data_IF_178608234360
#
_entry.id   IF_178608234360
#
_cell.length_a   1.000
_cell.length_b   1.000
_cell.length_c   1.000
_cell.angle_alpha   90.00
_cell.angle_beta   90.00
_cell.angle_gamma   90.00
#
_symmetry.space_group_name_H-M   'P 1'
#
loop_
_entity.id
_entity.type
_entity.pdbx_description
1 polymer ?
#
# COMPACT_ATOMS: atom_id res chain seq x y z
N UNK A 1 16.98 56.33 -22.27
CA UNK A 1 18.07 57.75 -23.16
C UNK A 1 17.54 58.91 -21.73
N UNK A 2 16.32 59.29 -21.97
CA UNK A 2 16.12 59.77 -21.00
C UNK A 2 15.41 59.87 -19.43
N UNK A 3 15.02 58.72 -19.30
CA UNK A 3 14.46 58.31 -17.89
C UNK A 3 15.49 57.84 -16.78
N UNK A 4 16.47 57.47 -17.31
CA UNK A 4 17.93 57.22 -16.69
C UNK A 4 18.57 58.11 -16.06
N UNK A 5 18.35 59.50 -16.70
CA UNK A 5 19.02 60.54 -16.60
C UNK A 5 18.30 61.26 -16.00
N UNK A 6 16.94 60.80 -15.65
CA UNK A 6 15.78 61.54 -14.68
C UNK A 6 16.04 60.97 -13.32
N UNK A 7 15.86 59.52 -13.38
CA UNK A 7 16.15 58.59 -12.21
C UNK A 7 17.52 59.16 -11.15
N UNK A 8 18.69 59.22 -12.35
CA UNK A 8 20.28 59.61 -12.09
C UNK A 8 20.20 60.85 -11.23
N UNK A 9 19.94 61.79 -11.97
CA UNK A 9 19.71 63.09 -11.59
C UNK A 9 18.87 63.57 -10.10
N UNK A 10 18.10 62.90 -10.28
CA UNK A 10 16.89 62.93 -9.05
C UNK A 10 16.68 62.12 -7.44
N UNK A 11 17.88 60.96 -7.83
CA UNK A 11 18.40 59.97 -7.19
C UNK A 11 16.57 59.29 -6.81
N UNK A 12 15.72 59.23 -7.62
CA UNK A 12 14.20 58.71 -7.83
C UNK A 12 14.56 57.40 -8.62
N UNK A 13 13.69 56.65 -7.89
CA UNK A 13 13.77 55.22 -8.50
C UNK A 13 13.25 54.92 -9.43
N UNK A 14 13.14 54.08 -10.81
CA UNK A 14 13.32 53.93 -12.06
C UNK A 14 11.73 54.28 -12.24
N UNK A 15 10.97 53.35 -11.60
CA UNK A 15 9.56 53.37 -12.03
C UNK A 15 8.43 55.25 -11.89
N UNK A 16 9.33 56.04 -10.49
CA UNK A 16 9.23 56.85 -10.07
C UNK A 16 9.69 57.65 -11.59
N UNK A 17 10.57 57.63 -11.87
CA UNK A 17 11.31 58.78 -12.56
C UNK A 17 10.57 58.09 -14.23
N UNK A 18 9.54 57.12 -14.42
CA UNK A 18 9.06 57.05 -16.25
C UNK A 18 7.66 57.49 -15.50
N UNK A 19 7.03 57.38 -14.16
CA UNK A 19 5.92 58.53 -13.78
C UNK A 19 5.58 59.88 -14.01
N UNK A 20 7.11 60.14 -13.66
CA UNK A 20 7.64 61.95 -14.40
C UNK A 20 7.66 62.17 -15.23
N UNK A 21 7.89 61.52 -16.31
CA UNK A 21 8.08 61.68 -17.67
C UNK A 21 6.83 61.24 -18.81
N UNK A 22 5.32 60.69 -17.75
CA UNK A 22 4.04 60.76 -18.20
C UNK A 22 3.94 59.00 -18.53
N UNK A 23 4.61 58.63 -18.47
CA UNK A 23 4.40 57.07 -18.86
C UNK A 23 4.04 56.85 -17.79
N UNK A 24 2.24 56.36 -17.61
CA UNK A 24 1.63 55.28 -17.03
C UNK A 24 2.01 54.27 -17.02
N UNK A 25 1.55 53.49 -16.17
CA UNK A 25 1.49 51.60 -16.39
C UNK A 25 0.34 51.51 -16.75
N UNK A 26 0.64 50.62 -18.10
CA UNK A 26 -0.78 50.14 -18.46
C UNK A 26 -1.85 49.80 -17.89
N UNK A 27 -3.27 49.47 -17.60
CA UNK A 27 -4.11 48.87 -16.82
C UNK A 27 -3.85 47.43 -16.16
N UNK A 28 -3.00 46.57 -17.56
CA UNK A 28 -2.65 44.94 -17.22
C UNK A 28 -1.57 45.28 -16.23
N UNK A 29 -0.78 45.77 -15.92
CA UNK A 29 0.47 45.53 -15.28
C UNK A 29 -0.32 46.02 -13.91
N UNK A 30 -0.93 46.77 -13.40
CA UNK A 30 -1.75 46.86 -12.04
C UNK A 30 -2.47 45.89 -11.78
N UNK A 31 -3.00 45.48 -12.66
CA UNK A 31 -3.38 43.78 -12.66
C UNK A 31 -2.90 42.79 -12.44
N UNK A 32 -1.51 42.93 -12.94
CA UNK A 32 -0.59 41.31 -12.69
C UNK A 32 -0.08 41.74 -11.37
N UNK A 33 -0.19 42.60 -10.33
CA UNK A 33 0.52 42.62 -9.46
C UNK A 33 0.11 42.08 -8.14
N UNK A 34 -1.44 41.21 -8.79
CA UNK A 34 -2.37 41.55 -7.30
C UNK A 34 -2.98 39.75 -6.95
N UNK A 35 -3.03 39.29 -8.29
CA UNK A 35 -3.51 37.42 -8.15
C UNK A 35 -2.41 36.47 -8.34
N UNK A 36 -1.62 36.51 -6.75
CA UNK A 36 -0.47 34.62 -6.59
C UNK A 36 -1.51 34.04 -6.69
N UNK A 37 -1.22 33.00 -7.59
CA UNK A 37 -2.03 31.73 -7.77
C UNK A 37 -2.49 30.94 -5.89
N UNK A 38 -3.71 30.28 -6.36
CA UNK A 38 -4.01 30.36 -4.56
C UNK A 38 -2.91 29.87 -3.50
N UNK A 39 -1.66 29.03 -4.45
CA UNK A 39 -1.07 28.00 -3.71
C UNK A 39 0.24 29.38 -3.17
N UNK A 40 0.43 30.27 -4.10
CA UNK A 40 1.29 31.45 -3.46
C UNK A 40 0.54 32.37 -2.88
N UNK A 41 -0.51 32.22 -2.70
CA UNK A 41 -1.47 33.38 -1.94
C UNK A 41 -1.45 32.72 -0.58
N UNK A 42 -1.62 31.27 -0.57
CA UNK A 42 -1.83 30.62 1.37
C UNK A 42 -0.58 30.53 1.49
N UNK A 43 1.03 30.51 1.09
CA UNK A 43 2.42 30.37 1.68
C UNK A 43 2.55 31.80 2.09
N UNK A 44 2.05 32.53 1.68
CA UNK A 44 2.62 34.18 1.47
C UNK A 44 1.31 34.60 3.07
N UNK A 45 0.28 34.33 2.71
CA UNK A 45 -0.83 34.80 4.03
C UNK A 45 -0.60 33.93 5.56
N UNK A 46 0.24 32.19 4.93
CA UNK A 46 0.68 31.55 6.62
C UNK A 46 1.56 31.88 6.69
N UNK A 47 2.60 33.04 6.17
CA UNK A 47 3.73 33.39 6.34
C UNK A 47 5.32 32.21 6.31
N UNK A 48 4.93 31.47 5.15
CA UNK A 48 5.81 30.39 5.03
C UNK A 48 6.82 30.81 4.17
N UNK A 49 6.28 31.73 3.36
CA UNK A 49 7.53 32.53 2.26
C UNK A 49 7.04 33.90 2.42
N UNK A 50 7.76 34.67 2.27
CA UNK A 50 8.18 35.80 1.65
C UNK A 50 7.35 36.61 0.05
N UNK A 51 6.78 37.43 -0.01
CA UNK A 51 6.20 37.93 -1.53
C UNK A 51 7.44 38.10 -2.47
N UNK A 52 8.63 38.79 -2.37
CA UNK A 52 9.94 38.24 -2.91
C UNK A 52 10.32 37.02 -3.24
N UNK A 53 10.12 36.14 -2.37
CA UNK A 53 10.95 35.13 -2.52
C UNK A 53 9.64 34.10 -3.52
N UNK A 54 8.24 34.32 -3.51
CA UNK A 54 7.45 33.87 -4.23
C UNK A 54 7.46 34.83 -5.95
N UNK A 55 7.84 35.55 -5.92
CA UNK A 55 8.02 36.19 -6.85
C UNK A 55 9.14 35.96 -7.77
N UNK A 56 10.27 35.52 -7.29
CA UNK A 56 11.61 34.77 -7.86
C UNK A 56 11.27 33.28 -7.83
N UNK A 57 10.80 32.35 -7.10
CA UNK A 57 9.87 31.14 -7.79
C UNK A 57 8.66 31.21 -8.67
N UNK A 58 8.34 32.11 -8.93
CA UNK A 58 7.37 32.47 -10.10
C UNK A 58 8.04 32.27 -11.63
N UNK A 59 9.18 33.44 -11.41
CA UNK A 59 10.17 33.67 -12.62
C UNK A 59 10.77 32.35 -12.83
N UNK A 60 11.31 31.64 -12.22
CA UNK A 60 12.10 30.22 -12.51
C UNK A 60 10.95 29.13 -12.53
N UNK A 61 9.47 29.21 -12.01
CA UNK A 61 8.53 28.46 -12.88
C UNK A 61 8.31 28.31 -14.16
N UNK A 62 8.26 29.93 -14.51
CA UNK A 62 7.98 30.44 -16.60
C UNK A 62 9.37 29.54 -17.07
N UNK A 63 10.57 30.09 -16.46
CA UNK A 63 11.68 29.56 -17.43
C UNK A 63 12.00 28.36 -17.54
N UNK A 64 11.69 27.58 -16.30
CA UNK A 64 11.99 26.10 -16.49
C UNK A 64 10.99 25.42 -17.09
N UNK A 65 9.31 25.84 -17.42
CA UNK A 65 8.60 25.19 -17.24
C UNK A 65 7.77 24.18 -16.04
N UNK A 66 8.16 24.48 -15.12
CA UNK A 66 8.01 23.72 -13.75
C UNK A 66 7.01 24.37 -13.30
N UNK A 67 6.05 23.06 -12.05
CA UNK A 67 5.36 23.60 -11.26
C UNK A 67 5.67 24.67 -10.27
N UNK A 68 5.19 25.69 -10.01
CA UNK A 68 5.62 27.17 -8.79
C UNK A 68 6.10 25.83 -7.56
N UNK A 69 5.84 25.37 -6.62
CA UNK A 69 6.08 24.37 -5.32
C UNK A 69 6.78 23.34 -5.80
N UNK A 70 7.26 22.80 -7.49
CA UNK A 70 7.78 22.17 -7.35
C UNK A 70 9.83 23.18 -7.26
N UNK A 71 9.54 24.67 -7.97
CA UNK A 71 10.53 25.66 -7.89
C UNK A 71 10.68 25.59 -6.13
N UNK A 72 9.68 25.98 -5.60
CA UNK A 72 9.80 25.91 -3.98
C UNK A 72 10.72 25.22 -3.39
N UNK A 73 10.26 23.91 -3.80
CA UNK A 73 11.24 23.07 -3.07
C UNK A 73 12.90 22.93 -3.67
N UNK A 74 13.34 23.10 -4.24
CA UNK A 74 14.18 23.03 -5.36
C UNK A 74 15.05 23.77 -4.73
N UNK A 75 14.69 24.93 -4.45
CA UNK A 75 14.91 26.46 -3.80
C UNK A 75 15.66 26.05 -2.39
N UNK A 76 14.46 25.40 -1.81
CA UNK A 76 14.84 25.06 -0.43
C UNK A 76 14.18 26.27 -0.16
N UNK A 77 13.20 27.10 -0.83
CA UNK A 77 12.51 28.03 0.29
C UNK A 77 11.29 27.69 0.79
N UNK A 78 10.66 25.65 0.81
CA UNK A 78 9.33 24.96 1.65
C UNK A 78 10.37 23.82 1.43
N UNK A 79 10.08 23.17 2.46
CA UNK A 79 10.10 21.58 2.43
C UNK A 79 9.18 20.68 1.52
N UNK A 80 9.30 19.56 1.64
CA UNK A 80 8.33 18.88 0.72
C UNK A 80 6.95 18.89 1.71
N UNK A 81 7.02 18.00 3.24
CA UNK A 81 6.33 18.40 3.50
C UNK A 81 5.26 19.65 3.59
N UNK A 82 5.91 20.29 3.65
CA UNK A 82 4.95 21.78 3.71
C UNK A 82 4.57 22.41 2.42
N UNK A 83 4.81 21.85 1.71
CA UNK A 83 4.21 21.76 0.25
C UNK A 83 3.33 21.05 -0.08
N UNK A 84 3.46 19.60 0.13
CA UNK A 84 2.12 18.82 0.38
C UNK A 84 0.87 19.23 1.04
N UNK A 85 1.38 19.80 2.60
CA UNK A 85 0.61 20.49 3.44
C UNK A 85 0.03 21.73 2.47
N UNK A 86 -0.01 22.55 1.66
CA UNK A 86 -0.23 23.71 1.36
C UNK A 86 -1.23 23.19 0.02
N UNK A 87 -1.05 22.34 -0.62
CA UNK A 87 -1.56 21.68 -1.81
C UNK A 87 -2.71 20.47 -1.18
N UNK A 88 -2.83 20.42 0.16
CA UNK A 88 -3.62 19.36 0.65
C UNK A 88 -4.68 20.39 0.97
N UNK A 89 -4.41 21.80 1.90
CA UNK A 89 -5.27 22.75 2.35
C UNK A 89 -5.92 23.04 0.83
N UNK A 90 -5.31 23.47 -0.28
CA UNK A 90 -6.20 23.73 -1.25
C UNK A 90 -7.16 22.62 -1.71
N UNK A 91 -6.61 21.54 -2.04
CA UNK A 91 -7.41 20.41 -1.82
C UNK A 91 -8.71 20.27 -0.78
N UNK A 92 -8.67 20.36 -0.07
CA UNK A 92 -9.66 20.16 1.04
C UNK A 92 -10.49 21.77 0.93
N UNK A 93 -10.11 23.02 1.07
CA UNK A 93 -10.68 24.19 0.32
C UNK A 93 -11.57 24.41 -0.80
N UNK A 94 -11.21 23.83 -2.02
CA UNK A 94 -12.10 23.26 -3.30
C UNK A 94 -13.23 22.81 -3.18
N UNK A 95 -12.70 21.29 -2.09
CA UNK A 95 -14.12 20.52 -1.44
C UNK A 95 -14.78 21.13 -0.12
N UNK A 96 -14.40 21.85 0.16
CA UNK A 96 -15.52 23.02 1.03
C UNK A 96 -15.51 22.28 2.27
N UNK A 97 -14.19 21.32 2.45
CA UNK A 97 -14.44 21.10 3.81
C UNK A 97 -13.43 21.84 4.87
N UNK A 98 -13.01 22.96 4.32
CA UNK A 98 -12.54 23.61 5.29
C UNK A 98 -12.33 24.85 4.99
N UNK A 99 -12.06 26.17 5.20
CA UNK A 99 -12.24 27.84 5.24
C UNK A 99 -10.49 28.10 4.96
N UNK A 100 -10.50 29.59 4.26
CA UNK A 100 -9.54 29.99 4.25
C UNK A 100 -8.55 30.06 5.19
N UNK A 101 -9.59 30.76 6.50
CA UNK A 101 -8.48 31.18 7.64
C UNK A 101 -7.84 29.38 8.37
N UNK A 102 -8.94 28.48 8.04
CA UNK A 102 -8.58 27.42 8.62
C UNK A 102 -7.38 26.98 8.00
N UNK A 103 -7.38 26.85 6.81
CA UNK A 103 -5.76 26.49 5.57
C UNK A 103 -4.94 27.56 6.53
N UNK A 104 -4.69 28.31 6.21
CA UNK A 104 -3.70 29.52 6.77
C UNK A 104 -3.23 29.48 8.42
N UNK A 105 -4.47 29.03 9.14
CA UNK A 105 -3.82 28.70 10.91
C UNK A 105 -3.63 27.50 10.87
N UNK A 106 -3.96 26.37 10.37
CA UNK A 106 -3.44 25.04 10.00
C UNK A 106 -1.91 24.95 9.15
N UNK A 107 -1.93 25.36 7.90
CA UNK A 107 -0.63 25.87 7.52
C UNK A 107 0.71 26.30 8.91
N UNK A 108 0.44 27.48 9.08
CA UNK A 108 0.89 27.84 10.25
C UNK A 108 0.99 27.21 11.12
N UNK A 109 0.43 25.99 11.92
CA UNK A 109 0.67 25.37 13.19
C UNK A 109 1.49 23.95 12.82
N UNK A 110 1.30 23.55 11.38
CA UNK A 110 1.83 22.79 10.85
C UNK A 110 3.35 22.81 10.46
N UNK A 111 3.77 23.82 10.39
CA UNK A 111 5.03 24.47 10.13
C UNK A 111 5.57 24.68 11.40
N UNK A 112 4.99 25.16 12.26
CA UNK A 112 5.95 25.04 13.85
C UNK A 112 6.03 23.74 14.85
N UNK A 113 4.81 23.02 14.43
CA UNK A 113 5.02 21.70 15.03
C UNK A 113 5.31 20.58 14.15
N UNK A 114 5.98 20.62 12.94
CA UNK A 114 6.36 20.12 12.06
C UNK A 114 5.78 18.34 11.81
N UNK A 115 4.27 18.96 11.40
CA UNK A 115 3.44 18.04 11.35
C UNK A 115 2.45 18.01 10.35
N UNK A 116 1.94 16.90 9.83
CA UNK A 116 0.53 17.30 8.99
C UNK A 116 -0.07 18.26 8.85
N UNK A 117 -0.61 18.69 7.80
CA UNK A 117 -1.90 19.47 7.77
C UNK A 117 -3.14 19.15 8.59
N UNK A 118 -3.57 17.37 8.41
CA UNK A 118 -4.57 17.17 8.71
C UNK A 118 -4.60 17.16 10.33
N UNK A 119 -3.52 16.76 11.21
CA UNK A 119 -3.52 16.53 12.32
C UNK A 119 -3.50 17.95 12.58
N UNK A 120 -2.71 18.93 12.64
CA UNK A 120 -2.71 20.59 13.18
C UNK A 120 -4.31 20.84 12.44
N UNK A 121 -5.38 20.62 11.92
CA UNK A 121 -6.39 20.80 11.62
C UNK A 121 -7.52 20.20 12.64
N UNK A 122 -7.34 19.05 12.73
CA UNK A 122 -7.52 18.16 14.05
C UNK A 122 -7.59 18.66 15.18
N UNK A 123 -6.35 18.81 15.50
CA UNK A 123 -5.67 19.56 16.91
C UNK A 123 -6.76 20.79 16.96
N UNK A 124 -7.04 21.41 15.81
CA UNK A 124 -7.74 22.62 16.00
C UNK A 124 -9.17 22.51 16.28
N UNK A 125 -9.63 21.54 16.19
CA UNK A 125 -11.48 21.14 16.07
C UNK A 125 -11.61 21.37 14.85
N UNK A 126 -11.10 22.09 13.37
CA UNK A 126 -11.29 22.41 11.94
C UNK A 126 -11.76 21.25 11.28
N UNK A 127 -11.46 20.06 11.64
CA UNK A 127 -11.10 18.75 10.78
C UNK A 127 -11.37 17.74 11.36
N UNK A 128 -12.26 16.64 10.97
CA UNK A 128 -12.32 15.40 11.50
C UNK A 128 -12.05 14.16 10.15
N UNK A 129 -10.98 12.98 10.51
CA UNK A 129 -10.81 12.37 9.65
C UNK A 129 -11.85 11.71 10.03
N UNK A 130 -12.03 11.39 8.37
CA UNK A 130 -13.11 9.84 8.27
C UNK A 130 -12.72 8.74 8.69
N UNK A 131 -13.08 8.08 8.86
CA UNK A 131 -12.51 6.86 9.54
C UNK A 131 -12.75 5.67 8.52
N UNK A 132 -12.85 6.07 6.97
CA UNK A 132 -12.77 5.05 6.46
C UNK A 132 -10.76 5.04 5.90
N UNK A 133 -10.25 4.43 6.20
CA UNK A 133 -8.77 3.76 5.34
C UNK A 133 -8.92 3.66 3.95
N UNK A 134 -8.99 5.31 3.25
CA UNK A 134 -8.41 5.18 1.55
C UNK A 134 -7.49 5.58 1.42
N UNK A 135 -6.62 4.67 0.94
CA UNK A 135 -5.15 4.96 0.57
C UNK A 135 -5.09 5.65 -0.53
N UNK A 136 -4.54 7.06 -0.77
CA UNK A 136 -4.52 8.09 -2.06
C UNK A 136 -4.05 7.76 -3.21
N UNK A 137 -4.70 8.00 -4.44
CA UNK A 137 -3.96 7.49 -5.73
C UNK A 137 -2.40 7.56 -5.68
N UNK A 138 -1.99 8.77 -5.46
CA UNK A 138 -0.56 9.40 -5.48
C UNK A 138 0.29 8.37 -4.66
N UNK A 139 -0.25 8.09 -3.21
CA UNK A 139 0.62 7.70 -2.16
C UNK A 139 0.65 6.01 -2.38
N UNK A 140 0.04 5.32 -3.08
CA UNK A 140 -0.31 4.12 -3.46
C UNK A 140 0.78 3.91 -4.55
N UNK A 141 0.79 4.72 -6.08
CA UNK A 141 1.79 4.65 -6.71
C UNK A 141 3.06 5.11 -6.50
N UNK A 142 3.39 5.68 -5.36
CA UNK A 142 4.76 6.32 -4.82
C UNK A 142 5.09 5.07 -3.93
N UNK A 143 4.56 4.41 -3.41
CA UNK A 143 4.66 3.23 -2.28
C UNK A 143 4.82 1.84 -3.71
N UNK A 144 3.96 1.94 -4.77
CA UNK A 144 4.46 0.78 -5.50
C UNK A 144 5.75 1.46 -6.56
N UNK A 145 6.14 2.40 -6.25
CA UNK A 145 7.72 2.86 -6.87
C UNK A 145 7.35 3.29 -8.09
N UNK A 146 5.84 3.63 -8.64
CA UNK A 146 5.99 4.15 -10.13
C UNK A 146 5.74 5.52 -10.07
N UNK A 147 5.72 6.15 -9.42
CA UNK A 147 5.83 7.83 -9.63
C UNK A 147 6.69 8.12 -8.34
N UNK A 148 7.73 9.12 -8.31
CA UNK A 148 8.65 9.34 -7.24
C UNK A 148 7.89 10.34 -6.60
N UNK A 149 8.04 11.44 -5.45
CA UNK A 149 7.34 12.03 -4.51
C UNK A 149 7.33 13.62 -5.19
N UNK A 150 8.05 13.90 -6.00
CA UNK A 150 8.26 14.82 -6.82
C UNK A 150 6.99 15.06 -8.44
N UNK A 151 6.95 13.50 -8.47
CA UNK A 151 6.24 13.97 -9.20
C UNK A 151 4.80 13.75 -8.74
N UNK A 152 4.57 13.14 -7.80
CA UNK A 152 2.93 13.36 -7.32
C UNK A 152 2.51 14.73 -6.89
N UNK A 153 3.94 15.54 -6.33
CA UNK A 153 3.68 16.90 -5.94
C UNK A 153 3.43 17.88 -7.57
N UNK A 154 3.90 17.42 -8.42
CA UNK A 154 3.91 17.97 -9.91
C UNK A 154 2.17 17.76 -9.74
N UNK A 155 2.03 16.71 -9.83
CA UNK A 155 0.54 16.30 -10.70
C UNK A 155 -0.54 16.71 -9.77
N UNK A 156 0.03 16.84 -8.54
CA UNK A 156 -1.27 17.63 -7.96
C UNK A 156 -1.42 19.08 -7.96
N UNK A 157 -0.04 19.71 -8.32
CA UNK A 157 -0.05 21.28 -8.58
C UNK A 157 -0.81 21.57 -9.23
N UNK A 158 -0.78 20.68 -10.86
CA UNK A 158 -1.18 20.77 -12.12
C UNK A 158 -2.45 20.15 -12.08
N UNK A 159 -3.12 19.47 -11.32
CA UNK A 159 -4.32 19.09 -11.13
C UNK A 159 -5.04 20.40 -10.58
N UNK A 160 -4.45 21.03 -9.61
CA UNK A 160 -5.42 22.08 -8.63
C UNK A 160 -5.64 23.27 -9.86
N UNK A 161 -4.78 23.68 -10.59
CA UNK A 161 -4.51 24.33 -11.78
C UNK A 161 -5.52 24.48 -12.79
N UNK A 162 -5.42 23.17 -13.36
CA UNK A 162 -5.97 23.11 -14.90
C UNK A 162 -7.43 22.16 -13.79
N UNK A 163 -8.17 22.20 -12.90
CA UNK A 163 -8.82 21.22 -12.48
C UNK A 163 -9.45 19.73 -13.02
N UNK A 164 -8.27 18.88 -13.30
CA UNK A 164 -8.20 17.59 -13.59
C UNK A 164 -7.64 17.10 -12.20
N UNK A 165 -8.07 15.45 -12.43
CA UNK A 165 -7.30 14.91 -11.22
C UNK A 165 -6.13 14.35 -11.69
N UNK A 166 -5.37 13.73 -10.29
CA UNK A 166 -4.35 13.22 -10.40
C UNK A 166 -4.12 12.43 -10.96
N UNK A 167 -4.74 11.55 -11.67
CA UNK A 167 -4.10 10.44 -12.55
C UNK A 167 -4.14 10.42 -14.04
N UNK A 168 -5.33 11.52 -14.24
CA UNK A 168 -5.03 12.27 -15.66
C UNK A 168 -3.71 12.66 -15.91
N UNK A 169 -3.61 13.59 -14.93
CA UNK A 169 -2.16 14.50 -15.21
C UNK A 169 -0.79 13.19 -15.05
N UNK A 170 -0.53 12.33 -14.39
CA UNK A 170 0.11 11.20 -14.58
C UNK A 170 0.35 10.74 -15.49
N UNK A 171 -1.37 10.39 -16.33
CA UNK A 171 -1.49 9.27 -17.60
C UNK A 171 -0.38 10.60 -18.71
N UNK A 172 -1.09 11.86 -18.89
CA UNK A 172 -1.11 13.33 -19.88
C UNK A 172 0.72 13.59 -19.96
N UNK A 173 1.20 13.26 -18.54
CA UNK A 173 2.86 13.68 -18.24
C UNK A 173 3.40 13.10 -18.83
N UNK A 174 3.12 11.19 -19.27
CA UNK A 174 3.76 10.33 -19.49
C UNK A 174 4.69 9.63 -18.38
N UNK A 175 3.80 10.10 -17.33
CA UNK A 175 4.45 9.23 -15.94
C UNK A 175 4.03 7.74 -15.33
N UNK A 176 3.09 7.68 -16.39
CA UNK A 176 2.37 6.42 -15.56
C UNK A 176 1.08 5.61 -17.37
N UNK A 177 1.69 4.83 -17.38
CA UNK A 177 0.43 4.07 -18.86
C UNK A 177 -1.01 4.58 -18.28
N UNK A 178 -2.19 4.50 -19.23
CA UNK A 178 -3.28 5.17 -18.57
C UNK A 178 -3.81 3.86 -17.97
N UNK A 179 -3.59 2.26 -18.83
CA UNK A 179 -4.23 1.18 -17.60
C UNK A 179 -3.47 1.28 -16.25
N UNK A 180 -3.12 2.06 -15.88
CA UNK A 180 -2.26 1.87 -14.43
C UNK A 180 -2.84 2.48 -13.36
N UNK A 181 -3.89 3.90 -13.92
CA UNK A 181 -4.53 4.09 -13.41
C UNK A 181 -6.03 3.91 -12.83
N UNK A 182 -6.08 2.62 -13.36
CA UNK A 182 -7.32 2.21 -13.59
C UNK A 182 -7.28 0.91 -12.41
N UNK A 183 -5.90 0.10 -13.12
CA UNK A 183 -5.57 -0.63 -11.69
C UNK A 183 -5.77 -0.62 -10.61
N UNK A 184 -4.82 1.02 -10.40
CA UNK A 184 -4.78 1.51 -8.94
C UNK A 184 -5.76 1.87 -8.25
N UNK A 185 -7.01 2.40 -9.02
CA UNK A 185 -8.10 2.54 -8.75
C UNK A 185 -9.06 1.53 -7.98
N UNK A 186 -8.90 0.44 -8.49
CA UNK A 186 -9.37 -0.67 -8.46
C UNK A 186 -8.51 -1.60 -6.85
N UNK A 187 -7.38 -1.53 -6.83
CA UNK A 187 -6.64 -1.75 -6.08
C UNK A 187 -7.06 -0.54 -4.52
N UNK A 188 -7.63 0.62 -4.80
CA UNK A 188 -7.98 1.34 -3.73
C UNK A 188 -9.41 0.72 -3.26
N UNK A 189 -10.23 0.49 -4.07
CA UNK A 189 -11.48 -0.02 -3.65
C UNK A 189 -11.32 -1.52 -2.59
N UNK A 190 -10.50 -2.63 -3.34
CA UNK A 190 -10.34 -3.48 -2.43
C UNK A 190 -9.60 -3.04 -1.28
N UNK A 191 -8.78 -1.93 -0.82
CA UNK A 191 -8.44 -1.51 0.63
C UNK A 191 -9.38 -1.18 1.30
N UNK A 192 -10.61 -0.01 0.84
CA UNK A 192 -11.48 0.62 0.92
C UNK A 192 -12.62 -0.77 2.01
N UNK A 193 -12.57 -1.55 1.53
CA UNK A 193 -13.81 -2.51 1.69
C UNK A 193 -12.89 -3.57 2.69
N UNK A 194 -11.78 -3.47 3.01
CA UNK A 194 -10.99 -4.02 3.98
C UNK A 194 -10.66 -5.54 3.74
N UNK A 195 -10.39 -5.65 1.97
CA UNK A 195 -9.87 -7.18 1.17
C UNK A 195 -8.56 -7.28 1.54
N UNK A 196 -7.90 -6.20 1.36
CA UNK A 196 -6.33 -6.10 1.31
C UNK A 196 -5.60 -4.77 2.01
N UNK A 197 -4.46 -4.97 2.59
CA UNK A 197 -3.75 -3.87 2.78
C UNK A 197 -3.27 -2.76 1.82
N UNK A 198 -3.06 -1.64 2.13
CA UNK A 198 -2.39 -0.76 1.24
C UNK A 198 -0.92 -0.81 0.89
N UNK A 199 -0.33 -1.79 1.65
CA UNK A 199 1.21 -2.20 1.38
C UNK A 199 0.86 -3.09 0.10
N UNK A 200 -0.20 -4.00 0.89
CA UNK A 200 -0.59 -5.47 -0.14
C UNK A 200 -0.64 -4.91 -1.50
N UNK A 201 -1.59 -3.40 -1.74
CA UNK A 201 -2.05 -2.97 -3.05
C UNK A 201 -0.74 -2.67 -3.78
N UNK A 202 0.14 -1.68 -2.76
CA UNK A 202 1.03 -1.40 -3.35
C UNK A 202 2.16 -2.27 -4.17
N UNK A 203 2.54 -3.60 -3.41
CA UNK A 203 2.59 -4.06 -4.19
C UNK A 203 2.35 -5.35 -4.96
N UNK A 204 1.41 -5.54 -5.27
CA UNK A 204 0.62 -6.22 -6.23
C UNK A 204 0.52 -4.96 -7.43
N UNK A 205 0.75 -3.55 -6.96
CA UNK A 205 1.15 -2.70 -8.62
C UNK A 205 2.03 -2.89 -8.89
N UNK A 206 3.16 -3.21 -8.22
CA UNK A 206 4.43 -3.19 -8.43
C UNK A 206 4.85 -4.04 -8.95
N UNK A 207 4.57 -5.50 -8.87
CA UNK A 207 4.71 -6.47 -9.57
C UNK A 207 3.62 -6.83 -10.62
N UNK A 208 2.90 -6.31 -10.98
CA UNK A 208 2.48 -6.07 -11.56
C UNK A 208 2.33 -5.36 -13.05
N UNK A 209 3.19 -4.02 -13.09
CA UNK A 209 3.95 -3.16 -13.70
C UNK A 209 5.56 -4.00 -14.25
N UNK A 210 6.06 -4.65 -13.11
CA UNK A 210 7.21 -4.89 -13.61
C UNK A 210 7.56 -6.31 -14.17
N UNK A 211 6.56 -7.37 -14.59
CA UNK A 211 6.08 -8.05 -14.98
C UNK A 211 5.21 -7.45 -16.21
N UNK A 212 4.60 -6.81 -16.50
CA UNK A 212 3.47 -6.02 -17.77
C UNK A 212 2.62 -6.82 -17.67
N UNK A 213 1.68 -7.26 -16.68
CA UNK A 213 0.85 -8.36 -16.67
C UNK A 213 -0.16 -7.65 -15.48
N UNK A 214 -1.91 -7.70 -15.96
CA UNK A 214 -2.64 -7.36 -15.16
C UNK A 214 -2.76 -7.29 -13.77
N UNK A 215 -3.05 -6.65 -13.02
CA UNK A 215 -3.01 -7.08 -11.35
C UNK A 215 -3.99 -8.17 -11.15
N UNK A 216 -4.76 -8.55 -12.02
CA UNK A 216 -5.13 -9.71 -11.63
C UNK A 216 -5.00 -10.96 -11.40
N UNK A 217 -3.70 -10.95 -12.56
CA UNK A 217 -2.72 -12.43 -12.41
C UNK A 217 -2.20 -12.42 -10.86
N UNK A 218 -1.74 -11.30 -10.22
CA UNK A 218 -0.75 -10.88 -9.18
C UNK A 218 -2.12 -11.44 -7.96
N UNK A 219 -3.26 -11.00 -8.29
CA UNK A 219 -4.14 -10.91 -7.11
C UNK A 219 -4.55 -12.67 -7.04
N UNK A 220 -5.17 -13.36 -8.07
CA UNK A 220 -4.78 -14.83 -8.41
C UNK A 220 -4.06 -16.11 -7.84
N UNK A 221 -2.75 -15.43 -8.34
CA UNK A 221 -1.44 -15.91 -7.91
C UNK A 221 -1.32 -16.20 -6.43
N UNK A 222 -1.40 -14.92 -5.50
CA UNK A 222 -1.77 -14.65 -3.92
C UNK A 222 -2.64 -15.46 -3.19
N UNK A 223 -3.45 -15.62 -3.98
CA UNK A 223 -4.69 -16.41 -3.67
C UNK A 223 -4.58 -17.53 -3.47
N UNK A 224 -4.44 -17.93 -4.87
CA UNK A 224 -3.76 -19.92 -5.14
C UNK A 224 -2.64 -20.09 -4.03
N UNK A 225 -1.63 -19.13 -3.85
CA UNK A 225 -0.38 -19.45 -2.99
C UNK A 225 -1.00 -19.57 -1.32
N UNK A 226 -2.34 -18.75 -0.96
CA UNK A 226 -2.75 -18.51 0.47
C UNK A 226 -3.41 -20.15 0.21
N UNK A 227 -4.32 -20.48 -0.06
CA UNK A 227 -5.03 -21.83 -0.31
C UNK A 227 -4.27 -22.68 -0.08
N UNK A 228 -2.82 -22.75 -1.10
CA UNK A 228 -2.19 -23.93 -0.85
C UNK A 228 -1.17 -23.82 0.37
N UNK A 229 -0.90 -22.61 1.16
CA UNK A 229 -0.59 -23.23 2.61
C UNK A 229 -1.40 -23.20 3.39
N UNK A 230 -3.13 -22.86 3.55
CA UNK A 230 -3.87 -23.07 4.48
C UNK A 230 -4.14 -24.96 4.33
N UNK A 231 -3.92 -25.42 3.01
CA UNK A 231 -3.70 -26.88 2.64
C UNK A 231 -3.20 -27.57 3.49
N UNK A 232 -1.76 -27.28 3.34
CA UNK A 232 -0.60 -27.89 3.71
C UNK A 232 -0.72 -27.50 5.28
N UNK A 233 -1.20 -26.17 6.26
CA UNK A 233 -1.26 -26.21 7.16
C UNK A 233 -2.30 -27.41 7.63
N UNK A 234 -3.43 -27.54 7.23
CA UNK A 234 -4.43 -28.35 7.50
C UNK A 234 -4.36 -29.88 7.68
N UNK A 235 -3.28 -30.28 7.06
CA UNK A 235 -3.07 -31.80 6.38
C UNK A 235 -1.61 -32.04 7.46
N UNK A 236 -0.67 -30.86 7.76
CA UNK A 236 0.80 -31.09 8.62
C UNK A 236 0.66 -32.20 9.35
N UNK A 237 -0.20 -32.51 10.37
CA UNK A 237 0.04 -33.57 11.15
C UNK A 237 -0.05 -35.03 10.67
N UNK A 238 -0.92 -35.45 9.56
CA UNK A 238 -1.01 -35.96 8.67
C UNK A 238 -0.18 -36.98 8.14
N UNK A 239 0.55 -35.49 6.94
CA UNK A 239 2.02 -35.53 6.59
C UNK A 239 2.88 -36.08 7.24
N UNK A 240 2.89 -36.08 8.80
CA UNK A 240 4.13 -36.05 9.52
C UNK A 240 4.00 -37.79 10.41
N UNK A 241 2.38 -37.95 10.53
CA UNK A 241 1.87 -39.62 11.10
C UNK A 241 2.30 -40.34 9.95
N UNK A 242 1.95 -40.30 8.66
CA UNK A 242 2.07 -40.93 6.98
C UNK A 242 3.81 -41.01 7.02
N UNK A 243 4.71 -40.10 7.47
CA UNK A 243 5.90 -39.96 7.21
C UNK A 243 5.98 -39.13 5.56
N UNK A 244 4.94 -38.59 4.92
CA UNK A 244 5.50 -37.59 3.92
C UNK A 244 6.23 -36.90 4.21
N UNK A 245 6.07 -36.28 5.39
CA UNK A 245 7.29 -35.02 5.87
C UNK A 245 7.68 -35.86 7.05
N UNK A 246 9.28 -35.58 6.63
CA UNK A 246 9.98 -36.39 7.78
C UNK A 246 10.64 -35.31 9.56
N UNK A 247 10.72 -35.99 10.12
CA UNK A 247 11.35 -35.07 11.34
C UNK A 247 12.18 -33.97 10.90
N UNK A 248 13.47 -34.64 10.13
CA UNK A 248 14.30 -33.42 9.80
C UNK A 248 13.83 -32.56 9.05
N UNK A 249 12.96 -32.98 8.30
CA UNK A 249 11.90 -31.80 7.10
C UNK A 249 11.76 -31.06 7.52
N UNK A 250 10.98 -31.39 8.57
CA UNK A 250 10.24 -30.70 9.70
C UNK A 250 10.88 -29.91 10.57
N UNK A 251 11.76 -29.67 11.16
CA UNK A 251 12.74 -29.26 12.17
C UNK A 251 13.31 -28.00 11.45
N UNK A 252 13.77 -28.71 10.07
CA UNK A 252 14.49 -27.38 8.93
C UNK A 252 13.88 -26.68 8.87
N UNK A 253 12.17 -27.17 8.06
CA UNK A 253 11.24 -25.85 7.89
C UNK A 253 10.79 -25.12 9.04
N UNK A 254 10.59 -25.66 10.28
CA UNK A 254 10.64 -24.69 11.59
C UNK A 254 11.27 -23.97 12.23
N UNK A 255 12.66 -23.88 11.63
CA UNK A 255 13.85 -23.59 11.71
C UNK A 255 14.17 -22.04 10.83
N UNK A 256 13.97 -22.26 9.71
CA UNK A 256 13.50 -21.55 8.36
C UNK A 256 12.38 -20.65 8.12
N UNK A 257 11.44 -21.32 8.96
CA UNK A 257 10.10 -20.33 9.26
C UNK A 257 10.19 -19.62 10.80
N UNK A 258 11.40 -19.66 11.85
CA UNK A 258 11.67 -19.01 12.44
C UNK A 258 12.56 -17.39 12.05
N UNK A 259 13.41 -18.32 11.13
CA UNK A 259 14.42 -17.05 10.91
C UNK A 259 13.98 -16.40 9.43
N UNK A 260 13.01 -16.69 8.44
CA UNK A 260 12.15 -15.84 7.86
C UNK A 260 11.20 -15.44 8.15
N UNK A 261 10.01 -15.33 9.64
CA UNK A 261 9.22 -15.11 9.93
C UNK A 261 7.49 -15.56 9.26
N UNK A 262 7.80 -16.35 8.54
CA UNK A 262 6.85 -17.15 7.54
C UNK A 262 6.56 -18.36 8.41
N UNK A 263 5.28 -19.00 7.78
CA UNK A 263 5.10 -19.93 8.42
C UNK A 263 5.54 -21.44 8.09
N UNK A 264 5.44 -22.63 8.89
CA UNK A 264 6.08 -23.76 8.67
C UNK A 264 5.56 -24.09 7.04
N UNK A 265 4.50 -24.28 7.03
CA UNK A 265 3.65 -24.61 5.75
C UNK A 265 4.20 -23.95 4.79
N UNK A 266 4.41 -22.41 4.34
CA UNK A 266 5.35 -21.69 3.44
C UNK A 266 6.76 -22.33 3.21
N UNK A 267 6.80 -22.55 4.33
CA UNK A 267 8.86 -23.21 3.69
C UNK A 267 8.33 -24.43 3.53
N UNK A 268 7.41 -25.29 3.78
CA UNK A 268 7.31 -26.68 2.94
C UNK A 268 7.12 -26.47 2.02
N UNK A 269 6.07 -26.14 1.49
CA UNK A 269 5.82 -25.34 0.18
C UNK A 269 6.85 -24.57 -0.63
N UNK A 270 7.60 -23.73 -0.16
CA UNK A 270 9.07 -22.93 -0.79
C UNK A 270 9.95 -24.22 -1.33
N UNK A 271 10.32 -24.62 -0.60
CA UNK A 271 11.30 -25.41 -0.32
C UNK A 271 11.06 -26.94 -1.19
N UNK A 272 9.84 -27.50 -1.14
CA UNK A 272 9.42 -28.48 -2.03
C UNK A 272 9.97 -29.81 -0.75
N UNK A 273 9.78 -29.64 0.54
CA UNK A 273 10.16 -30.64 1.10
C UNK A 273 8.91 -31.71 1.57
N UNK A 274 7.94 -31.94 0.83
CA UNK A 274 6.84 -32.60 0.60
C UNK A 274 6.13 -32.72 -0.87
N UNK A 275 6.36 -33.54 -1.79
CA UNK A 275 5.75 -33.89 -3.54
C UNK A 275 3.71 -33.61 -2.90
N UNK A 276 3.95 -32.39 -3.71
CA UNK A 276 2.39 -31.89 -4.18
C UNK A 276 1.34 -32.61 -4.36
N UNK A 277 1.78 -33.99 -4.74
CA UNK A 277 1.25 -35.54 -4.63
C UNK A 277 0.34 -35.32 -3.05
N UNK A 278 1.25 -35.95 -2.41
CA UNK A 278 1.16 -36.04 -1.22
C UNK A 278 0.71 -35.29 -0.31
N UNK A 279 0.72 -33.83 -0.60
CA UNK A 279 -0.01 -32.98 0.09
C UNK A 279 -1.50 -33.09 -0.24
N UNK A 280 -1.81 -33.38 -1.82
CA UNK A 280 -3.10 -33.81 -2.23
C UNK A 280 -3.80 -34.76 -1.65
N UNK A 281 -3.16 -35.93 -1.76
CA UNK A 281 -3.21 -37.37 -0.75
C UNK A 281 -3.91 -36.73 0.38
N UNK A 282 -3.18 -36.35 0.77
CA UNK A 282 -3.37 -36.12 2.58
C UNK A 282 -4.63 -34.99 2.25
N UNK A 283 -4.96 -34.18 1.66
CA UNK A 283 -5.90 -33.31 2.14
C UNK A 283 -7.17 -34.06 1.53
N UNK A 284 -7.05 -34.92 0.80
CA UNK A 284 -8.38 -35.89 -0.09
C UNK A 284 -8.41 -37.02 1.18
N UNK A 285 -7.68 -37.46 1.88
CA UNK A 285 -7.81 -38.10 2.48
C UNK A 285 -8.73 -37.41 4.51
N UNK A 286 -7.90 -36.59 4.59
CA UNK A 286 -8.44 -35.88 5.89
C UNK A 286 -10.10 -35.45 5.46
N UNK A 287 -10.34 -35.32 4.14
CA UNK A 287 -11.73 -35.09 3.87
C UNK A 287 -12.54 -36.44 4.19
N UNK A 288 -11.77 -37.84 3.66
CA UNK A 288 -12.97 -38.65 3.51
C UNK A 288 -13.33 -39.14 5.32
N UNK A 289 -11.66 -39.02 6.40
CA UNK A 289 -12.04 -38.80 7.53
C UNK A 289 -13.33 -37.77 8.57
N UNK A 290 -13.17 -36.35 7.94
CA UNK A 290 -14.30 -35.47 8.45
C UNK A 290 -15.59 -36.39 7.85
N UNK A 291 -15.26 -37.13 6.76
CA UNK A 291 -17.06 -37.54 6.06
C UNK A 291 -17.40 -38.56 6.92
N UNK A 292 -16.70 -39.45 7.56
CA UNK A 292 -16.53 -40.85 8.10
C UNK A 292 -16.66 -41.70 7.06
N UNK A 293 -15.72 -41.81 5.63
CA UNK A 293 -15.94 -42.96 4.82
C UNK A 293 -14.83 -44.06 5.44
N UNK A 294 -13.72 -43.39 6.00
CA UNK A 294 -12.37 -43.56 6.54
C UNK A 294 -12.21 -43.39 8.45
N UNK A 295 -11.57 -44.12 9.06
CA UNK A 295 -10.80 -43.54 10.02
C UNK A 295 -9.43 -42.75 9.84
N UNK A 296 -8.82 -41.60 11.08
CA UNK A 296 -7.99 -41.27 11.07
C UNK A 296 -6.67 -42.34 11.24
N UNK A 297 -6.90 -43.96 11.20
CA UNK A 297 -5.94 -44.66 11.08
C UNK A 297 -5.82 -44.87 9.75
N UNK A 298 -6.88 -45.88 8.80
CA UNK A 298 -6.71 -46.37 7.95
C UNK A 298 -6.41 -45.20 7.12
N UNK A 299 -6.32 -43.86 6.84
CA UNK A 299 -6.15 -42.85 6.10
C UNK A 299 -4.34 -42.32 6.52
N UNK A 300 -3.74 -42.79 7.37
CA UNK A 300 -2.45 -42.45 7.61
C UNK A 300 -1.76 -43.96 6.74
N UNK A 301 -2.71 -44.97 7.33
CA UNK A 301 -1.78 -46.34 6.59
C UNK A 301 -1.88 -45.89 4.91
N UNK A 302 -3.29 -45.60 4.46
CA UNK A 302 -3.27 -45.54 2.77
C UNK A 302 -2.07 -44.46 2.31
N UNK A 303 -1.88 -43.04 3.48
CA UNK A 303 -0.64 -42.04 2.79
C UNK A 303 0.78 -42.52 3.02
N UNK A 304 1.03 -43.50 3.58
CA UNK A 304 2.44 -44.61 4.40
C UNK A 304 1.97 -45.69 2.73
N UNK A 305 1.27 -46.10 2.49
CA UNK A 305 1.44 -46.77 0.92
C UNK A 305 1.32 -46.63 -0.10
N UNK A 306 0.73 -45.14 -0.64
CA UNK A 306 1.21 -43.79 -1.01
C UNK A 306 2.57 -43.44 -1.07
N UNK A 307 3.71 -43.66 -0.51
CA UNK A 307 4.71 -42.71 -0.32
C UNK A 307 5.00 -44.05 -0.60
N UNK A 308 5.29 -45.65 -0.19
CA UNK A 308 5.92 -46.63 -0.41
C UNK A 308 5.64 -47.27 -2.33
N UNK A 309 4.56 -47.15 -2.86
CA UNK A 309 3.85 -47.77 -3.94
C UNK A 309 4.17 -46.37 -4.96
N UNK A 310 3.96 -45.82 -4.61
CA UNK A 310 3.99 -44.67 -5.58
C UNK A 310 2.95 -44.37 -6.01
N UNK A 311 1.60 -44.93 -5.95
CA UNK A 311 0.24 -44.99 -6.31
C UNK A 311 -0.61 -43.22 -6.01
N UNK A 312 -1.58 -43.91 -6.90
CA UNK A 312 -2.27 -41.76 -6.35
C UNK A 312 -3.51 -42.83 -5.42
N UNK A 313 -3.61 -41.77 -4.48
CA UNK A 313 -4.23 -42.14 -3.21
C UNK A 313 -5.71 -43.05 -3.28
N UNK A 314 -6.28 -42.49 -4.39
CA UNK A 314 -7.52 -43.40 -4.76
C UNK A 314 -7.44 -44.60 -4.80
N UNK A 315 -6.19 -44.93 -5.63
CA UNK A 315 -5.88 -46.78 -6.16
C UNK A 315 -5.74 -47.43 -4.71
N UNK A 316 -4.68 -47.10 -3.95
CA UNK A 316 -4.45 -47.19 -2.24
C UNK A 316 -5.88 -47.63 -1.76
N UNK A 317 -6.39 -46.43 -1.97
CA UNK A 317 -8.14 -46.67 -1.12
C UNK A 317 -8.81 -47.75 -1.34
N UNK A 318 -8.79 -48.77 -2.32
CA UNK A 318 -9.18 -49.93 -3.21
C UNK A 318 -8.09 -51.18 -2.49
N UNK A 319 -7.42 -50.92 -2.06
CA UNK A 319 -6.35 -52.11 -1.26
C UNK A 319 -6.71 -51.89 0.19
N UNK A 320 -7.42 -50.70 0.51
CA UNK A 320 -7.33 -50.72 1.98
C UNK A 320 -8.33 -52.10 2.83
N UNK A 321 -7.53 -52.70 3.89
CA UNK A 321 -8.26 -53.92 4.20
C UNK A 321 -9.67 -53.15 4.96
N UNK A 322 -10.71 -53.79 4.96
CA UNK A 322 -12.33 -53.47 4.67
C UNK A 322 -12.59 -53.67 6.81
N UNK A 323 -11.31 -53.92 7.43
CA UNK A 323 -12.18 -54.31 8.21
C UNK A 323 -11.29 -53.36 9.68
N UNK A 324 -11.85 -52.21 10.07
CA UNK A 324 -11.94 -52.08 11.75
C UNK A 324 -13.15 -50.78 11.73
N UNK A 325 -14.28 -51.38 11.05
CA UNK A 325 -15.63 -50.69 11.27
C UNK A 325 -16.33 -50.97 12.70
N UNK A 326 -15.61 -50.84 14.29
CA UNK A 326 -15.80 -50.78 15.34
C UNK A 326 -17.36 -49.44 15.01
N UNK A 327 -18.02 -49.45 14.77
CA UNK A 327 -19.04 -48.19 14.97
C UNK A 327 -19.85 -48.67 16.26
N UNK A 328 -19.11 -47.78 16.89
CA UNK A 328 -19.51 -47.74 18.41
C UNK A 328 -20.54 -46.79 18.25
N UNK A 329 -22.19 -47.35 18.03
CA UNK A 329 -22.97 -46.26 18.09
C UNK A 329 -23.48 -45.91 19.28
N UNK A 330 -23.74 -43.93 19.10
CA UNK A 330 -23.92 -43.47 20.44
C UNK A 330 -25.10 -43.89 21.05
N UNK A 331 -24.72 -44.60 22.26
CA UNK A 331 -25.71 -44.77 23.87
C UNK A 331 -25.17 -42.84 24.52
N UNK A 332 -26.14 -42.37 24.85
CA UNK A 332 -26.69 -41.17 25.59
C UNK A 332 -25.61 -40.97 26.51
N UNK A 333 -25.28 -39.90 26.74
CA UNK A 333 -24.96 -39.23 27.79
C UNK A 333 -22.98 -39.91 28.44
N UNK A 334 -22.02 -38.63 27.99
CA UNK A 334 -21.97 -37.17 29.23
C UNK A 334 -21.38 -35.93 28.79
N UNK A 335 -21.68 -34.97 28.90
CA UNK A 335 -21.25 -33.78 28.49
C UNK A 335 -19.67 -33.49 29.44
N UNK A 336 -18.65 -33.53 28.76
CA UNK A 336 -17.24 -32.42 29.17
C UNK A 336 -16.39 -32.15 28.04
N UNK A 337 -16.29 -30.94 27.90
CA UNK A 337 -15.28 -29.65 28.08
C UNK A 337 -13.50 -30.69 27.37
N UNK A 338 -13.73 -29.80 26.08
CA UNK A 338 -12.19 -29.11 25.62
C UNK A 338 -11.16 -29.50 26.28
N UNK A 339 -10.16 -30.81 25.10
CA UNK A 339 -9.25 -31.06 24.93
C UNK A 339 -8.37 -30.75 24.40
N UNK A 340 -8.36 -29.95 23.83
CA UNK A 340 -7.22 -29.95 22.31
C UNK A 340 -5.68 -29.38 23.08
N UNK A 341 -5.06 -29.60 23.83
CA UNK A 341 -3.92 -28.35 23.92
C UNK A 341 -3.28 -29.82 24.46
N UNK A 342 -3.16 -30.80 25.03
CA UNK A 342 -3.02 -31.71 25.68
C UNK A 342 -1.70 -32.63 24.90
N UNK A 343 -2.49 -33.00 23.47
CA UNK A 343 -1.44 -34.21 22.74
C UNK A 343 -0.43 -33.31 21.49
N UNK A 344 -0.38 -32.50 21.34
CA UNK A 344 0.42 -31.60 20.09
C UNK A 344 1.72 -31.50 21.56
N UNK A 345 1.75 -31.24 22.43
CA UNK A 345 2.85 -31.23 23.39
C UNK A 345 3.39 -32.61 23.40
N UNK A 346 3.10 -33.78 23.29
CA UNK A 346 3.56 -35.19 23.45
C UNK A 346 3.99 -35.58 22.22
N UNK A 347 3.48 -35.32 21.20
CA UNK A 347 3.94 -35.45 19.74
C UNK A 347 5.07 -34.81 19.44
N UNK A 348 5.24 -33.31 19.54
CA UNK A 348 6.60 -32.54 19.66
C UNK A 348 7.67 -32.73 20.89
N UNK A 349 6.98 -33.44 21.80
CA UNK A 349 8.32 -34.17 22.71
C UNK A 349 9.09 -35.53 21.94
N UNK A 350 8.56 -36.12 21.08
CA UNK A 350 8.97 -37.46 20.82
C UNK A 350 9.48 -37.54 19.27
N UNK A 351 9.43 -35.79 18.49
CA UNK A 351 9.79 -35.84 17.62
C UNK A 351 11.17 -35.10 17.34
N UNK A 352 11.29 -34.48 18.68
CA UNK A 352 12.68 -33.88 19.52
C UNK A 352 13.31 -34.58 20.04
N UNK A 353 12.99 -35.69 20.53
CA UNK A 353 13.56 -36.98 21.64
C UNK A 353 14.80 -37.86 20.37
N UNK A 354 14.40 -37.85 19.30
CA UNK A 354 15.44 -38.65 18.74
C UNK A 354 16.37 -38.36 17.84
N UNK A 355 17.09 -37.55 19.06
CA UNK A 355 18.90 -37.31 18.43
C UNK A 355 19.53 -39.12 18.49
#
# INVERSE_FOLDING_TARGET
MKVINVSVKGKIPLDEAFRRLGWTPPADMEEQSGTFGELGSLLVQSGLIDKSVLEQALWQSQENNLPLGRCLVLNRAISSNLLQSALTAQVLMRDGKITEEQAINGLKSAARKQQSLEQSLVDAGAYRQGQKESVKLGDLLTQAGLVTEGDKISAIEIGLNENQKIGEVLVQSGMIAPGVVDESLRLQEMVSSGQISGLQAADILRQANSRKVGIDVIIEERASRKDEIEKVTGVLELLLQSGALTGENFNRAQSLGRQLNVSIAEVILTKEMVEKRLIQAAYQGQGLVVDGIINNSQCVLAMKMCIKTGQEFHEVLKELPSDTAQVKTPSQEEVSGDKKSGWLGNLWSKVTKKD
#
